data_IF_512324362541
#
_entry.id   IF_512324362541
#
_cell.length_a   1.000
_cell.length_b   1.000
_cell.length_c   1.000
_cell.angle_alpha   90.00
_cell.angle_beta   90.00
_cell.angle_gamma   90.00
#
_symmetry.space_group_name_H-M   'P 1'
#
loop_
_entity.id
_entity.type
_entity.pdbx_description
1 polymer ?
#
# COMPACT_ATOMS: atom_id res chain seq x y z
N UNK A 1 -53.82 39.48 4.09
CA UNK A 1 -52.68 38.88 3.78
C UNK A 1 -52.82 37.59 3.41
N UNK A 2 -52.00 36.95 2.11
CA UNK A 2 -52.07 35.57 2.05
C UNK A 2 -50.98 34.81 2.59
N UNK A 3 -51.20 33.83 3.07
CA UNK A 3 -50.92 32.52 3.14
C UNK A 3 -50.17 31.53 2.52
N UNK A 4 -49.04 31.35 2.06
CA UNK A 4 -48.70 30.23 1.16
C UNK A 4 -49.02 29.14 1.84
N UNK A 5 -48.95 27.86 0.99
CA UNK A 5 -49.17 26.82 0.90
C UNK A 5 -47.57 25.96 0.98
N UNK A 6 -47.90 24.99 1.64
CA UNK A 6 -46.90 23.48 1.39
C UNK A 6 -47.75 22.69 1.23
N UNK A 7 -46.92 22.02 0.28
CA UNK A 7 -48.01 20.56 -0.01
C UNK A 7 -47.23 19.28 0.53
N UNK A 8 -48.00 18.51 1.72
CA UNK A 8 -47.53 17.39 2.25
C UNK A 8 -47.92 16.29 1.17
N UNK A 9 -46.87 15.79 0.68
CA UNK A 9 -46.64 14.34 0.06
C UNK A 9 -47.23 13.08 1.36
N UNK A 10 -48.36 12.53 1.20
CA UNK A 10 -48.93 11.70 1.98
C UNK A 10 -48.11 10.66 1.11
N UNK A 11 -47.30 9.65 1.53
CA UNK A 11 -46.83 8.46 0.67
C UNK A 11 -47.63 7.43 1.77
N UNK A 12 -48.84 7.04 1.38
CA UNK A 12 -49.38 5.79 1.99
C UNK A 12 -48.46 4.14 1.53
N UNK A 13 -47.47 4.03 2.13
CA UNK A 13 -46.96 2.42 2.24
C UNK A 13 -47.63 1.56 2.19
N UNK A 14 -48.46 0.55 1.41
CA UNK A 14 -49.06 -0.48 1.56
C UNK A 14 -47.86 -1.61 1.58
N UNK A 15 -48.56 -2.20 3.06
CA UNK A 15 -48.02 -3.39 3.12
C UNK A 15 -47.80 -4.59 2.44
N UNK A 16 -46.75 -5.27 2.29
CA UNK A 16 -46.19 -6.67 1.32
C UNK A 16 -45.70 -7.31 1.90
N UNK A 17 -46.65 -8.19 2.58
CA UNK A 17 -45.63 -9.61 3.13
C UNK A 17 -44.97 -10.42 2.57
N UNK A 18 -44.41 -10.47 1.62
CA UNK A 18 -43.36 -11.00 1.18
C UNK A 18 -41.65 -10.74 1.47
N UNK A 19 -41.28 -9.35 2.45
CA UNK A 19 -40.17 -9.30 2.22
C UNK A 19 -40.12 -8.42 3.72
N UNK A 20 -39.50 -9.56 4.28
CA UNK A 20 -39.20 -9.47 5.92
C UNK A 20 -37.97 -9.32 6.61
N UNK A 21 -36.78 -8.73 5.63
CA UNK A 21 -35.12 -8.52 5.78
C UNK A 21 -35.35 -6.89 5.77
N UNK A 22 -36.01 -6.34 5.43
CA UNK A 22 -36.13 -4.72 5.33
C UNK A 22 -36.40 -3.97 6.51
N UNK A 23 -36.77 -4.30 7.01
CA UNK A 23 -37.44 -3.90 8.44
C UNK A 23 -36.67 -4.22 10.09
N UNK A 24 -35.73 -4.70 9.27
CA UNK A 24 -34.48 -4.47 10.68
C UNK A 24 -33.51 -3.38 11.04
N UNK A 25 -33.30 -2.61 10.28
CA UNK A 25 -32.45 -1.57 9.65
C UNK A 25 -32.73 0.02 10.00
N UNK A 26 -33.57 0.24 10.20
CA UNK A 26 -34.63 1.56 10.50
C UNK A 26 -34.61 1.39 12.11
N UNK A 27 -34.37 0.78 12.93
CA UNK A 27 -34.98 0.51 14.34
C UNK A 27 -34.07 0.82 15.09
N UNK A 28 -32.20 0.60 14.36
CA UNK A 28 -31.12 0.81 15.55
C UNK A 28 -30.73 2.16 15.13
N UNK A 29 -31.09 3.09 14.38
CA UNK A 29 -30.59 4.12 14.28
C UNK A 29 -31.00 5.42 15.34
N UNK A 30 -32.45 5.16 15.94
CA UNK A 30 -32.75 6.01 17.11
C UNK A 30 -32.55 6.11 18.06
N UNK A 31 -31.54 4.76 18.61
CA UNK A 31 -31.02 4.89 20.32
C UNK A 31 -29.90 5.13 20.00
N UNK A 32 -29.21 5.54 19.40
CA UNK A 32 -27.29 6.17 19.78
C UNK A 32 -27.36 7.11 20.29
N UNK A 33 -28.56 8.56 19.77
CA UNK A 33 -27.85 10.09 20.03
C UNK A 33 -28.42 10.70 21.09
N UNK A 34 -28.70 9.91 22.36
CA UNK A 34 -28.90 10.81 23.63
C UNK A 34 -28.38 10.09 24.96
N UNK A 35 -26.74 10.21 24.81
CA UNK A 35 -25.60 9.61 26.15
C UNK A 35 -24.73 10.19 26.13
N UNK A 36 -24.86 11.37 25.24
CA UNK A 36 -22.94 12.04 25.42
C UNK A 36 -22.98 13.69 25.16
N UNK A 37 -24.25 14.31 26.55
CA UNK A 37 -24.00 15.58 26.91
C UNK A 37 -24.44 15.80 28.40
N UNK A 38 -23.16 15.40 29.05
CA UNK A 38 -22.84 15.71 30.85
C UNK A 38 -21.54 15.73 31.27
N UNK A 39 -21.25 16.48 31.73
CA UNK A 39 -19.66 16.19 32.50
C UNK A 39 -19.07 17.23 31.24
N UNK A 40 -17.81 17.83 30.98
CA UNK A 40 -16.89 18.52 33.38
C UNK A 40 -17.27 19.75 32.10
N UNK A 41 -16.97 21.30 33.18
CA UNK A 41 -16.64 22.67 33.25
C UNK A 41 -16.12 22.72 34.51
N UNK A 42 -14.77 23.40 34.18
CA UNK A 42 -14.35 24.04 35.12
C UNK A 42 -13.43 24.09 36.18
N UNK A 43 -11.99 24.39 36.46
CA UNK A 43 -11.51 25.19 37.72
C UNK A 43 -9.85 25.21 36.81
N UNK A 44 -9.33 25.79 36.82
CA UNK A 44 -9.02 27.26 37.51
C UNK A 44 -7.81 27.19 38.44
N UNK A 45 -6.95 28.29 37.49
CA UNK A 45 -6.02 28.86 38.57
C UNK A 45 -4.52 28.25 38.79
N UNK A 46 -3.11 29.01 38.22
CA UNK A 46 -2.03 29.65 38.67
C UNK A 46 -1.10 29.55 40.00
N UNK A 47 0.18 30.07 39.42
CA UNK A 47 1.26 30.25 39.66
C UNK A 47 2.29 28.83 40.31
N UNK A 48 3.45 29.03 40.27
CA UNK A 48 4.63 30.48 40.01
C UNK A 48 6.12 29.47 39.52
N UNK A 49 6.74 30.29 38.90
CA UNK A 49 8.24 30.63 39.11
C UNK A 49 9.14 30.06 39.90
N UNK A 50 10.08 29.37 39.00
CA UNK A 50 11.74 29.99 39.37
C UNK A 50 12.55 29.84 38.00
N UNK A 51 13.64 30.59 37.66
CA UNK A 51 14.72 30.70 37.32
C UNK A 51 15.92 29.57 36.40
N UNK A 52 16.20 29.46 35.29
CA UNK A 52 17.16 30.05 34.90
C UNK A 52 18.41 29.42 35.24
N UNK A 53 19.48 28.85 34.15
CA UNK A 53 20.86 29.44 33.58
C UNK A 53 21.12 28.97 32.27
N UNK A 54 21.84 29.33 31.71
CA UNK A 54 22.80 29.40 30.41
C UNK A 54 23.71 28.09 30.60
N UNK A 55 23.58 27.62 29.25
CA UNK A 55 25.40 27.57 28.87
C UNK A 55 24.93 27.63 27.05
N UNK A 56 25.51 28.77 26.36
CA UNK A 56 26.02 28.67 25.19
C UNK A 56 27.01 27.91 25.26
N UNK A 57 27.77 26.93 24.51
CA UNK A 57 29.17 27.03 23.59
C UNK A 57 29.21 26.53 21.95
N UNK A 58 28.68 27.42 20.67
CA UNK A 58 29.21 26.67 19.11
C UNK A 58 30.25 27.18 19.16
N UNK A 59 31.31 25.87 19.42
CA UNK A 59 32.78 26.13 18.65
C UNK A 59 32.85 25.69 17.19
N UNK A 60 32.89 27.08 16.30
CA UNK A 60 33.24 26.26 15.15
C UNK A 60 34.64 26.61 14.81
N UNK A 61 35.11 25.87 14.22
CA UNK A 61 36.33 25.49 14.01
C UNK A 61 36.89 25.44 12.47
N UNK A 62 37.41 26.53 11.94
CA UNK A 62 37.84 26.87 10.44
C UNK A 62 39.53 26.10 10.85
N UNK A 63 39.74 25.28 10.03
CA UNK A 63 41.87 25.14 9.72
C UNK A 63 41.63 26.38 8.41
N UNK A 64 42.65 26.86 8.47
CA UNK A 64 43.82 27.71 7.91
C UNK A 64 45.18 26.63 8.11
N UNK A 65 46.32 26.77 6.89
CA UNK A 65 47.03 26.89 7.23
C UNK A 65 47.86 25.69 6.52
N UNK A 66 48.44 26.25 5.11
CA UNK A 66 49.27 25.95 3.86
C UNK A 66 51.13 26.72 4.44
N UNK A 67 51.62 25.60 4.53
CA UNK A 67 52.96 26.26 4.01
C UNK A 67 53.82 25.62 2.81
N UNK A 68 53.81 26.39 1.85
CA UNK A 68 55.58 26.46 1.27
C UNK A 68 55.88 25.20 0.27
N UNK A 69 56.41 25.24 -0.62
CA UNK A 69 56.95 25.45 -1.95
C UNK A 69 58.34 23.89 -1.50
N UNK A 70 58.08 23.11 -2.61
CA UNK A 70 59.56 22.44 -3.44
C UNK A 70 59.59 22.73 -4.63
N UNK A 71 60.65 23.43 -5.05
CA UNK A 71 61.02 23.61 -6.54
C UNK A 71 61.22 22.39 -7.67
N UNK A 72 60.75 22.55 -8.59
CA UNK A 72 61.08 21.35 -9.43
C UNK A 72 62.18 21.10 -10.03
N UNK A 73 63.04 19.77 -10.19
CA UNK A 73 64.38 19.38 -10.60
C UNK A 73 64.28 19.06 -12.48
N UNK A 74 64.34 19.35 -13.04
CA UNK A 74 64.60 19.91 -14.79
C UNK A 74 64.96 18.13 -14.76
N UNK A 75 64.38 16.98 -15.33
CA UNK A 75 65.12 15.63 -15.94
C UNK A 75 64.55 16.09 -17.81
N UNK A 76 65.65 15.42 -18.33
CA UNK A 76 65.94 15.68 -19.94
C UNK A 76 64.77 14.69 -20.53
N UNK A 77 64.47 15.21 -21.51
CA UNK A 77 63.11 14.54 -22.16
C UNK A 77 63.62 13.04 -23.05
N UNK A 78 63.58 11.94 -22.54
CA UNK A 78 63.48 10.45 -23.24
C UNK A 78 62.73 10.60 -24.23
N UNK A 79 63.10 9.83 -25.50
CA UNK A 79 62.72 9.69 -26.57
C UNK A 79 61.66 8.99 -26.75
N UNK A 80 60.71 9.07 -27.19
CA UNK A 80 59.01 8.41 -27.66
C UNK A 80 59.49 7.48 -28.78
N UNK A 81 58.69 6.04 -28.06
CA UNK A 81 58.76 5.36 -29.19
C UNK A 81 57.67 5.33 -30.20
N UNK A 82 57.70 5.18 -31.80
CA UNK A 82 56.02 4.50 -32.32
C UNK A 82 55.59 4.45 -32.06
N UNK A 83 54.19 4.63 -31.91
CA UNK A 83 52.83 3.84 -31.69
C UNK A 83 52.89 2.82 -32.55
N UNK A 84 52.49 1.20 -32.09
CA UNK A 84 52.48 0.45 -32.46
C UNK A 84 50.48 0.01 -32.44
N UNK A 85 50.15 -0.41 -33.63
CA UNK A 85 48.90 -0.30 -34.29
C UNK A 85 48.17 -1.31 -33.34
N UNK A 86 47.05 -0.79 -32.42
CA UNK A 86 46.40 -1.85 -31.59
C UNK A 86 45.20 -2.01 -32.87
N UNK A 87 44.84 -3.67 -32.53
CA UNK A 87 43.77 -3.86 -33.76
C UNK A 87 42.76 -3.35 -33.37
N UNK A 88 41.86 -3.47 -33.88
CA UNK A 88 40.07 -3.15 -34.06
C UNK A 88 39.21 -3.60 -33.32
N UNK A 89 38.56 -3.86 -32.25
CA UNK A 89 37.27 -4.43 -31.55
C UNK A 89 36.92 -5.05 -32.57
N UNK A 90 36.84 -6.61 -32.74
CA UNK A 90 36.09 -7.33 -33.16
C UNK A 90 34.27 -6.87 -32.83
N UNK A 91 33.27 -6.59 -33.53
CA UNK A 91 31.87 -6.32 -33.18
C UNK A 91 31.21 -7.28 -32.26
N UNK A 92 31.31 -7.08 -31.00
CA UNK A 92 30.13 -7.69 -29.89
C UNK A 92 28.88 -7.79 -30.98
N UNK A 93 27.99 -8.94 -30.64
CA UNK A 93 27.44 -9.22 -31.21
C UNK A 93 25.77 -8.97 -30.05
N UNK A 94 24.87 -7.87 -31.29
CA UNK A 94 23.90 -7.81 -30.36
C UNK A 94 23.23 -8.37 -29.72
N UNK A 95 22.77 -8.44 -28.42
CA UNK A 95 21.59 -9.38 -27.86
C UNK A 95 20.21 -9.51 -28.51
N UNK A 96 19.67 -10.84 -29.04
CA UNK A 96 18.90 -11.01 -29.46
C UNK A 96 17.70 -10.18 -28.15
N UNK A 97 16.76 -9.44 -28.52
CA UNK A 97 15.69 -8.81 -27.36
C UNK A 97 15.27 -10.39 -26.98
N UNK A 98 15.35 -10.41 -25.30
CA UNK A 98 14.09 -11.12 -24.84
C UNK A 98 12.84 -10.83 -24.98
N UNK A 99 12.28 -11.96 -25.34
CA UNK A 99 10.46 -12.00 -25.45
C UNK A 99 9.74 -11.51 -24.22
N UNK A 100 9.08 -10.04 -24.80
CA UNK A 100 8.53 -9.64 -23.42
C UNK A 100 7.13 -10.90 -23.48
N UNK A 101 7.40 -11.45 -22.18
CA UNK A 101 6.49 -12.32 -22.03
C UNK A 101 4.73 -11.67 -21.24
N UNK A 102 4.82 -10.61 -21.38
CA UNK A 102 3.38 -9.98 -21.06
C UNK A 102 3.08 -9.16 -22.51
N UNK A 103 3.73 -9.39 -23.55
CA UNK A 103 3.24 -8.83 -24.60
C UNK A 103 1.88 -9.44 -24.97
N UNK A 104 0.69 -8.84 -25.03
CA UNK A 104 -0.40 -9.21 -25.50
C UNK A 104 -1.78 -9.73 -24.83
N UNK A 105 -0.91 -9.19 -23.04
CA UNK A 105 -2.04 -9.45 -21.85
C UNK A 105 -2.71 -8.32 -21.64
N UNK A 106 -3.91 -8.69 -21.20
CA UNK A 106 -5.03 -7.52 -20.58
C UNK A 106 -4.35 -6.95 -19.63
N UNK A 107 -4.00 -5.66 -19.66
CA UNK A 107 -3.80 -4.44 -18.33
C UNK A 107 -4.15 -3.62 -18.27
N UNK A 108 -4.27 -3.07 -17.00
CA UNK A 108 -4.73 -1.77 -16.50
C UNK A 108 -4.06 -1.04 -15.36
N UNK A 109 -4.00 0.15 -15.40
CA UNK A 109 -3.23 1.11 -14.33
C UNK A 109 -3.84 0.60 -13.09
N UNK A 110 -3.42 0.31 -12.17
CA UNK A 110 -4.25 0.54 -10.58
C UNK A 110 -3.64 1.74 -9.74
N UNK A 111 -4.00 2.30 -8.62
CA UNK A 111 -3.47 2.67 -7.82
C UNK A 111 -3.43 1.66 -6.51
N UNK A 112 -2.41 1.43 -5.95
CA UNK A 112 -2.52 -0.11 -5.02
C UNK A 112 -1.72 0.61 -3.85
N UNK A 113 -2.20 -0.30 -3.03
CA UNK A 113 -1.96 0.21 -1.28
C UNK A 113 -1.86 -1.19 -0.41
N UNK A 114 -1.67 -1.16 0.24
CA UNK A 114 -1.66 -2.25 0.88
C UNK A 114 -1.74 -2.76 2.46
N UNK A 115 -2.50 -3.23 3.08
CA UNK A 115 -2.75 -3.72 3.84
C UNK A 115 -2.39 -5.10 5.37
N UNK A 116 -2.36 -4.87 5.86
CA UNK A 116 -2.08 -5.95 7.29
C UNK A 116 -2.98 -6.04 8.20
N UNK A 117 -2.63 -7.05 9.31
CA UNK A 117 -3.48 -7.64 10.33
C UNK A 117 -3.73 -6.65 11.34
N UNK A 118 -3.13 -5.20 11.68
CA UNK A 118 -3.08 -4.55 12.35
C UNK A 118 -4.12 -3.35 12.10
N UNK A 119 -4.70 -3.08 10.22
CA UNK A 119 -4.97 -2.22 10.47
C UNK A 119 -6.17 -2.81 9.39
N UNK A 120 -6.27 -3.88 8.59
CA UNK A 120 -7.39 -4.92 8.84
C UNK A 120 -8.75 -4.22 10.02
N UNK A 121 -9.76 -4.64 9.64
CA UNK A 121 -10.93 -4.09 10.64
C UNK A 121 -12.12 -4.87 10.66
N UNK A 122 -12.22 -5.80 11.51
CA UNK A 122 -11.90 -5.79 13.27
C UNK A 122 -9.96 -6.33 12.66
N UNK A 123 -9.10 -5.65 13.56
CA UNK A 123 -7.46 -6.77 13.48
C UNK A 123 -7.87 -7.92 13.59
N UNK A 124 -7.11 -8.35 12.64
CA UNK A 124 -6.91 -9.82 12.28
C UNK A 124 -6.77 -10.43 10.73
N UNK A 125 -6.89 -11.44 10.53
CA UNK A 125 -6.75 -12.20 9.07
C UNK A 125 -7.80 -12.59 8.44
N UNK A 126 -8.75 -11.87 8.83
CA UNK A 126 -10.76 -12.52 8.56
C UNK A 126 -10.90 -11.81 7.39
N UNK A 127 -11.78 -12.14 6.55
CA UNK A 127 -11.66 -11.67 5.00
C UNK A 127 -13.28 -11.36 4.90
N UNK A 128 -13.69 -10.44 4.05
CA UNK A 128 -15.18 -10.08 3.89
C UNK A 128 -15.83 -11.44 3.31
N UNK A 129 -15.23 -12.31 1.93
CA UNK A 129 -15.58 -13.29 1.69
C UNK A 129 -14.67 -14.70 1.38
N UNK A 130 -15.34 -15.42 2.58
CA UNK A 130 -14.28 -16.34 3.12
C UNK A 130 -14.85 -17.63 2.01
N UNK A 131 -14.05 -18.78 2.17
CA UNK A 131 -14.10 -19.38 1.05
C UNK A 131 -15.36 -20.58 1.62
N UNK A 132 -15.66 -21.09 2.57
CA UNK A 132 -16.74 -21.77 3.04
C UNK A 132 -18.13 -21.05 2.63
N UNK A 133 -18.02 -19.80 2.14
CA UNK A 133 -19.45 -18.79 2.30
C UNK A 133 -19.72 -18.52 1.25
N UNK A 134 -18.22 -18.58 0.22
CA UNK A 134 -17.94 -17.84 -1.31
C UNK A 134 -17.68 -18.88 -2.22
N UNK A 135 -18.03 -19.70 -3.12
CA UNK A 135 -17.23 -21.09 -4.00
C UNK A 135 -15.94 -20.51 -4.85
N UNK A 136 -16.20 -19.14 -5.24
CA UNK A 136 -15.35 -18.72 -5.98
C UNK A 136 -14.34 -18.32 -5.67
N UNK A 137 -14.42 -17.92 -4.06
CA UNK A 137 -12.97 -17.30 -3.32
C UNK A 137 -12.10 -18.66 -3.12
N UNK A 138 -10.65 -18.23 -2.62
CA UNK A 138 -9.62 -19.47 -2.38
C UNK A 138 -9.46 -19.74 -1.31
N UNK A 139 -9.77 -18.87 -0.38
CA UNK A 139 -8.92 -19.23 1.12
C UNK A 139 -10.27 -18.71 2.11
N UNK A 140 -9.88 -19.00 3.24
CA UNK A 140 -10.79 -18.72 4.72
C UNK A 140 -10.52 -17.52 5.17
N UNK A 141 -9.25 -17.54 5.24
CA UNK A 141 -8.30 -15.98 5.67
C UNK A 141 -7.48 -15.16 5.04
N UNK A 142 -7.08 -13.98 4.85
CA UNK A 142 -6.40 -13.28 4.19
C UNK A 142 -4.81 -13.83 4.12
N UNK A 143 -4.50 -14.46 3.12
CA UNK A 143 -3.35 -15.36 2.74
C UNK A 143 -2.36 -14.97 1.49
N UNK A 144 -1.90 -16.64 1.27
CA UNK A 144 -1.64 -16.79 -0.48
C UNK A 144 0.09 -16.54 -0.01
N UNK A 145 0.41 -17.32 -0.80
CA UNK A 145 2.15 -17.31 -1.66
C UNK A 145 2.35 -16.51 -2.74
N UNK A 146 1.08 -16.15 -3.50
CA UNK A 146 1.36 -15.25 -4.96
C UNK A 146 1.68 -16.11 -6.23
N UNK A 147 1.29 -17.07 -6.09
CA UNK A 147 1.21 -18.39 -6.49
C UNK A 147 -0.54 -18.06 -7.55
N UNK A 148 -0.52 -18.79 -9.12
CA UNK A 148 -2.05 -18.56 -9.17
C UNK A 148 -2.75 -19.49 -8.99
N UNK A 149 -2.38 -20.85 -7.88
CA UNK A 149 -3.01 -21.79 -7.52
C UNK A 149 -3.66 -21.11 -6.03
N UNK A 150 -2.66 -20.28 -5.94
CA UNK A 150 -2.44 -19.55 -4.37
C UNK A 150 -2.20 -18.03 -3.90
N UNK A 151 -3.18 -17.29 -4.93
CA UNK A 151 -2.61 -16.02 -4.92
C UNK A 151 -2.75 -15.07 -3.43
N UNK A 152 -2.44 -13.99 -3.42
CA UNK A 152 -2.02 -13.13 -2.41
C UNK A 152 -3.76 -12.41 -2.33
N UNK A 153 -4.51 -12.08 -1.08
CA UNK A 153 -5.75 -11.92 -0.74
C UNK A 153 -5.26 -10.43 -1.14
N UNK A 154 -6.79 -9.64 -1.58
CA UNK A 154 -6.76 -7.83 -1.98
C UNK A 154 -7.93 -7.76 -1.66
N UNK A 155 -7.96 -6.65 -1.02
CA UNK A 155 -9.32 -5.40 -0.88
C UNK A 155 -9.68 -4.94 -1.96
N UNK A 156 -11.07 -5.08 -1.99
CA UNK A 156 -11.39 -3.71 -2.93
C UNK A 156 -12.52 -2.96 -2.96
N UNK A 157 -12.58 -1.92 -3.40
CA UNK A 157 -14.60 -1.46 -2.89
C UNK A 157 -15.28 -2.69 -3.74
N UNK A 158 -16.68 -2.68 -2.69
CA UNK A 158 -17.30 -3.49 -2.57
C UNK A 158 -18.28 -3.70 -3.90
N UNK A 159 -18.57 -5.16 -4.51
CA UNK A 159 -19.01 -4.84 -5.96
C UNK A 159 -18.17 -4.27 -7.12
N UNK A 160 -16.91 -3.46 -7.14
CA UNK A 160 -16.18 -2.77 -8.11
C UNK A 160 -15.45 -4.19 -8.79
N UNK A 161 -14.67 -5.71 -8.37
CA UNK A 161 -14.32 -6.48 -8.54
C UNK A 161 -14.92 -7.98 -8.17
N UNK A 162 -15.63 -8.53 -8.87
CA UNK A 162 -15.86 -9.73 -8.39
C UNK A 162 -15.02 -11.37 -8.00
N UNK A 163 -15.54 -11.51 -6.79
CA UNK A 163 -15.57 -12.04 -5.98
C UNK A 163 -14.73 -13.55 -6.65
N UNK A 164 -13.12 -13.80 -5.90
CA UNK A 164 -12.57 -15.03 -6.66
C UNK A 164 -11.45 -14.28 -8.21
N UNK A 165 -11.77 -13.49 -8.56
CA UNK A 165 -10.72 -12.82 -9.55
C UNK A 165 -9.24 -12.29 -9.42
N UNK A 166 -8.59 -13.16 -10.23
CA UNK A 166 -6.91 -13.10 -10.40
C UNK A 166 -6.97 -12.22 -11.28
N UNK A 167 -5.74 -11.49 -10.47
CA UNK A 167 -5.07 -10.47 -10.76
C UNK A 167 -3.59 -10.70 -11.28
N UNK A 168 -2.62 -10.52 -12.25
CA UNK A 168 -0.69 -10.56 -11.55
C UNK A 168 -0.09 -9.03 -11.46
N UNK A 169 0.67 -8.84 -10.60
CA UNK A 169 1.61 -7.88 -10.55
C UNK A 169 2.96 -7.80 -11.33
N UNK A 170 3.07 -7.19 -12.14
CA UNK A 170 4.38 -7.94 -12.51
C UNK A 170 6.01 -6.99 -11.96
N UNK A 171 4.91 -6.14 -10.88
CA UNK A 171 6.67 -5.38 -10.15
C UNK A 171 7.12 -5.93 -9.26
N UNK A 172 6.47 -6.65 -8.45
CA UNK A 172 6.33 -7.46 -6.95
C UNK A 172 6.42 -9.42 -7.70
N UNK A 173 6.06 -9.75 -9.04
CA UNK A 173 5.73 -10.82 -8.99
C UNK A 173 4.99 -12.21 -8.36
N UNK A 174 3.65 -11.72 -8.40
CA UNK A 174 2.72 -12.27 -7.75
C UNK A 174 1.42 -11.95 -7.94
N UNK A 175 0.78 -13.72 -8.23
CA UNK A 175 -1.18 -13.38 -8.45
C UNK A 175 -1.33 -12.75 -7.13
N UNK A 176 -3.09 -12.11 -7.24
CA UNK A 176 -3.09 -11.57 -6.61
C UNK A 176 -4.96 -12.09 -6.41
N UNK A 177 -5.85 -12.19 -5.19
CA UNK A 177 -7.44 -12.22 -5.64
C UNK A 177 -8.35 -11.59 -4.76
N UNK A 178 -8.99 -11.40 -5.41
CA UNK A 178 -10.46 -10.46 -5.02
C UNK A 178 -10.87 -11.36 -3.68
N UNK A 179 -10.68 -10.93 -2.10
CA UNK A 179 -11.30 -11.77 -1.05
C UNK A 179 -12.13 -10.72 -0.44
N UNK A 180 -11.77 -10.05 -0.13
CA UNK A 180 -11.80 -8.85 0.92
C UNK A 180 -12.31 -7.24 0.50
N UNK A 181 -13.13 -6.64 1.48
CA UNK A 181 -13.39 -5.32 1.41
C UNK A 181 -12.33 -3.95 2.16
N UNK A 182 -11.92 -3.42 1.23
CA UNK A 182 -11.42 -1.86 1.41
C UNK A 182 -12.47 -0.78 1.41
N UNK A 183 -12.98 -0.56 2.70
CA UNK A 183 -13.99 0.68 2.75
C UNK A 183 -13.03 2.34 2.39
N UNK A 184 -11.74 2.10 2.88
CA UNK A 184 -11.01 3.21 1.68
C UNK A 184 -10.56 3.64 0.37
N UNK A 185 -10.88 2.38 -0.39
CA UNK A 185 -10.77 2.73 -1.69
C UNK A 185 -11.96 2.92 -2.05
N UNK A 186 -11.47 4.18 -3.18
CA UNK A 186 -12.25 5.36 -3.88
C UNK A 186 -12.67 5.03 -5.31
N UNK A 187 -11.73 4.01 -5.89
CA UNK A 187 -12.06 3.71 -7.04
C UNK A 187 -11.72 2.13 -7.61
N UNK A 188 -12.65 1.87 -8.77
CA UNK A 188 -12.23 0.31 -8.99
C UNK A 188 -11.14 0.09 -9.63
N UNK A 189 -10.12 0.79 -9.64
CA UNK A 189 -8.80 0.48 -9.68
C UNK A 189 -7.93 0.80 -8.67
N UNK A 190 -8.63 0.63 -7.44
CA UNK A 190 -7.67 1.07 -6.65
C UNK A 190 -7.95 -0.63 -5.70
N UNK A 191 -7.17 -1.27 -5.42
CA UNK A 191 -6.52 -2.05 -4.64
C UNK A 191 -5.95 -2.14 -3.21
N UNK A 192 -6.13 -3.08 -2.26
CA UNK A 192 -5.55 -2.82 -0.95
C UNK A 192 -4.76 -4.33 -0.68
N UNK A 193 -3.76 -4.90 -0.77
CA UNK A 193 -3.01 -5.99 -0.90
C UNK A 193 -2.51 -6.56 0.54
N UNK A 194 -2.78 -7.77 1.07
CA UNK A 194 -2.72 -8.21 2.03
C UNK A 194 -1.06 -8.25 2.02
N UNK A 195 -0.59 -8.29 3.68
CA UNK A 195 1.22 -8.20 3.46
C UNK A 195 0.76 -9.33 4.65
N UNK A 196 1.20 -10.44 4.16
CA UNK A 196 1.47 -11.84 5.34
C UNK A 196 2.17 -11.05 6.79
N UNK A 197 0.84 -10.69 7.78
CA UNK A 197 1.41 -9.89 9.43
C UNK A 197 0.89 -10.58 10.09
N UNK A 198 1.25 -10.59 11.42
CA UNK A 198 -0.22 -10.99 12.82
C UNK A 198 0.25 -9.46 13.89
N UNK A 199 -0.21 -9.80 14.84
CA UNK A 199 0.10 -8.76 15.71
C UNK A 199 1.18 -8.16 16.17
N UNK A 200 2.27 -8.72 16.28
CA UNK A 200 3.63 -8.73 16.77
C UNK A 200 4.72 -7.71 16.21
N UNK A 201 4.25 -7.51 14.71
CA UNK A 201 5.07 -6.37 14.39
C UNK A 201 4.06 -5.29 13.39
N UNK A 202 3.27 -4.46 14.27
CA UNK A 202 2.50 -3.53 13.83
C UNK A 202 3.18 -2.59 13.30
N UNK A 203 4.21 -1.51 13.48
CA UNK A 203 4.91 -0.53 13.27
C UNK A 203 5.32 -0.83 11.90
N UNK A 204 6.18 -1.96 12.33
CA UNK A 204 7.09 -2.42 11.31
C UNK A 204 6.13 -2.61 9.55
N UNK A 205 5.24 -3.10 9.58
CA UNK A 205 4.06 -3.56 8.60
C UNK A 205 3.89 -2.43 7.99
N UNK A 206 2.99 -1.38 9.11
CA UNK A 206 2.62 -0.36 8.46
C UNK A 206 3.41 0.84 7.81
N UNK A 207 5.01 0.69 8.38
CA UNK A 207 6.35 1.11 7.41
C UNK A 207 6.03 0.55 5.97
N UNK A 208 5.99 -0.87 5.93
CA UNK A 208 6.26 -1.15 4.79
C UNK A 208 5.38 -1.15 3.84
N UNK A 209 4.01 -1.13 4.33
CA UNK A 209 2.58 -0.41 3.19
C UNK A 209 3.22 0.59 2.82
N UNK A 210 3.40 1.55 3.45
CA UNK A 210 4.01 3.15 2.99
C UNK A 210 5.02 2.49 1.81
N UNK A 211 5.69 1.78 1.78
CA UNK A 211 6.94 1.40 1.15
C UNK A 211 6.55 1.30 -0.13
N UNK A 212 5.87 0.00 -0.17
CA UNK A 212 5.39 -0.60 -1.22
C UNK A 212 3.95 -0.10 -1.79
N UNK A 213 3.28 1.11 -1.18
CA UNK A 213 2.22 1.82 -2.10
C UNK A 213 2.52 2.31 -3.30
N UNK A 214 1.70 1.91 -4.57
CA UNK A 214 2.02 2.44 -5.72
C UNK A 214 1.06 3.50 -6.31
N UNK A 215 1.22 4.69 -6.59
CA UNK A 215 0.48 5.60 -7.05
C UNK A 215 -0.06 5.50 -8.64
N UNK A 216 0.38 4.85 -9.50
CA UNK A 216 0.06 4.31 -11.05
C UNK A 216 0.98 3.05 -10.83
N UNK A 217 0.57 1.78 -11.28
CA UNK A 217 0.95 0.37 -11.53
C UNK A 217 0.35 -0.55 -12.70
N UNK A 218 0.94 -0.92 -13.14
CA UNK A 218 0.32 -2.31 -14.43
C UNK A 218 0.16 -3.84 -13.54
N UNK A 219 -1.05 -3.86 -13.76
CA UNK A 219 -1.83 -5.04 -13.23
C UNK A 219 -2.44 -5.96 -14.44
N UNK A 220 -2.04 -6.77 -14.42
CA UNK A 220 -2.34 -8.01 -15.78
C UNK A 220 -3.99 -8.19 -14.86
N UNK A 221 -5.27 -8.07 -15.93
CA UNK A 221 -6.64 -8.17 -15.67
C UNK A 221 -6.58 -9.56 -15.68
N UNK A 222 -6.01 -10.51 -16.65
CA UNK A 222 -6.86 -12.05 -17.02
C UNK A 222 -5.69 -12.98 -17.06
N UNK A 223 -5.07 -12.60 -16.56
CA UNK A 223 -3.23 -13.13 -15.58
C UNK A 223 -3.14 -15.01 -16.47
N UNK A 224 -2.60 -15.45 -17.44
CA UNK A 224 -2.99 -17.12 -17.96
C UNK A 224 -1.81 -17.85 -16.40
N UNK A 225 -2.07 -18.66 -15.71
CA UNK A 225 -1.00 -19.37 -15.33
C UNK A 225 0.14 -19.28 -15.48
N UNK A 226 1.14 -20.36 -15.12
CA UNK A 226 2.52 -19.65 -15.26
C UNK A 226 3.43 -18.76 -15.56
N UNK A 227 3.29 -17.72 -15.15
CA UNK A 227 3.71 -16.28 -15.05
C UNK A 227 4.89 -16.55 -13.84
N UNK A 228 6.20 -15.98 -13.46
CA UNK A 228 6.79 -15.91 -12.51
C UNK A 228 6.94 -15.30 -11.73
N UNK A 229 6.71 -16.09 -10.82
CA UNK A 229 6.72 -16.38 -9.23
C UNK A 229 8.01 -15.57 -8.01
N UNK A 230 7.93 -14.57 -7.76
CA UNK A 230 8.96 -14.07 -6.56
C UNK A 230 8.16 -15.01 -5.17
N UNK A 231 8.68 -15.85 -4.66
CA UNK A 231 8.43 -16.59 -3.68
C UNK A 231 8.87 -15.92 -2.23
N UNK A 232 9.23 -14.77 -2.27
CA UNK A 232 10.14 -14.19 -1.30
C UNK A 232 8.38 -13.39 -0.76
N UNK A 233 8.04 -13.15 1.01
CA UNK A 233 7.43 -12.21 1.25
C UNK A 233 7.49 -11.21 1.38
N UNK A 234 6.62 -10.07 0.73
CA UNK A 234 7.02 -8.62 0.64
C UNK A 234 7.34 -8.22 2.39
N UNK A 235 6.63 -8.78 3.40
CA UNK A 235 6.29 -8.50 4.57
C UNK A 235 6.76 -9.59 5.42
N UNK A 236 7.56 -10.17 6.58
CA UNK A 236 7.74 -11.20 7.10
C UNK A 236 7.03 -10.89 8.69
N UNK A 237 6.10 -11.74 8.96
CA UNK A 237 5.47 -11.91 10.09
C UNK A 237 6.51 -12.38 11.42
N UNK A 238 7.25 -13.54 10.87
CA UNK A 238 8.44 -13.95 11.79
C UNK A 238 9.62 -12.48 12.30
N UNK A 239 9.90 -12.03 11.41
CA UNK A 239 11.10 -11.39 12.02
C UNK A 239 10.85 -9.64 11.55
N UNK A 240 9.47 -9.47 11.31
CA UNK A 240 8.78 -8.00 11.29
C UNK A 240 9.39 -6.97 9.78
N UNK A 241 10.66 -8.59 8.96
CA UNK A 241 11.19 -8.05 8.07
C UNK A 241 10.71 -7.18 6.88
N UNK A 242 10.73 -6.37 6.11
CA UNK A 242 10.08 -5.66 5.13
C UNK A 242 11.19 -5.76 3.84
N UNK A 243 10.58 -5.91 3.16
CA UNK A 243 11.40 -6.30 1.70
C UNK A 243 11.94 -4.90 0.81
#
# INVERSE_FOLDING_TARGET
MAYTGKIGYHVLLRYDPGNASFYRIFAKRLYMNARTKKMLTVAGSAVLIFTGLYYRISGFHIPEGTPAGKVPSVVPPTRTPSPTRVPSPTPTAIPTPTPDIFSGLESEMFYITYYGWPDNSPPGDAIAYPKHRYPDAVHETAGGSGTFTDPVTFAAVTGSVDIGTVYYLPYIAKYVVMEDICSNCRQYNHIDIWMNSGPEFAGEVETCQRKWTRQQEKVITDPPPGLPVNHAPIFSRETGWCR
#
